data_IF_072090308543
#
_entry.id   IF_072090308543
#
_cell.length_a   1.000
_cell.length_b   1.000
_cell.length_c   1.000
_cell.angle_alpha   90.00
_cell.angle_beta   90.00
_cell.angle_gamma   90.00
#
_symmetry.space_group_name_H-M   'P 1'
#
loop_
_entity.id
_entity.type
_entity.pdbx_description
1 polymer ?
#
# COMPACT_ATOMS: atom_id res chain seq x y z
N UNK A 1 -12.67 -29.79 14.23
CA UNK A 1 -12.12 -28.53 13.61
C UNK A 1 -10.75 -28.39 14.83
N UNK A 2 -9.99 -29.15 13.96
CA UNK A 2 -8.64 -29.52 14.28
C UNK A 2 -7.53 -29.29 12.88
N UNK A 3 -6.50 -28.05 13.15
CA UNK A 3 -5.90 -27.81 12.57
C UNK A 3 -4.92 -26.31 12.90
N UNK A 4 -4.69 -26.08 14.09
CA UNK A 4 -3.48 -25.27 14.67
C UNK A 4 -3.15 -25.23 16.01
N UNK A 5 -3.49 -26.65 16.32
CA UNK A 5 -2.97 -27.01 18.19
C UNK A 5 -1.85 -28.01 17.84
N UNK A 6 -1.50 -28.82 16.21
CA UNK A 6 -0.55 -29.65 15.91
C UNK A 6 1.04 -28.94 15.88
N UNK A 7 1.25 -28.19 15.72
CA UNK A 7 2.51 -27.64 15.69
C UNK A 7 3.12 -27.15 16.81
N UNK A 8 3.03 -27.64 17.86
CA UNK A 8 3.30 -27.54 19.28
C UNK A 8 4.36 -28.41 20.36
N UNK A 9 4.66 -29.30 19.19
CA UNK A 9 5.58 -30.64 19.53
C UNK A 9 6.30 -31.38 18.82
N UNK A 10 7.20 -30.74 18.83
CA UNK A 10 8.50 -31.92 18.33
C UNK A 10 9.78 -30.82 18.51
N UNK A 11 10.17 -30.74 19.39
CA UNK A 11 12.10 -29.87 19.80
C UNK A 11 12.69 -31.62 19.70
N UNK A 12 13.46 -31.40 18.10
CA UNK A 12 15.08 -31.62 18.47
C UNK A 12 15.81 -30.82 17.56
N UNK A 13 17.33 -30.77 17.80
CA UNK A 13 17.37 -29.70 17.24
C UNK A 13 17.86 -29.88 15.50
N UNK A 14 17.66 -31.20 14.93
CA UNK A 14 17.52 -31.11 13.68
C UNK A 14 16.22 -30.89 12.53
N UNK A 15 15.05 -31.02 13.83
CA UNK A 15 13.79 -30.62 13.32
C UNK A 15 13.55 -29.38 13.24
N UNK A 16 14.56 -28.59 13.79
CA UNK A 16 14.21 -26.46 13.74
C UNK A 16 14.56 -26.29 12.93
N UNK A 17 15.46 -26.45 12.28
CA UNK A 17 16.11 -26.01 11.29
C UNK A 17 15.25 -26.57 9.78
N UNK A 18 14.69 -27.44 9.96
CA UNK A 18 13.62 -28.01 9.04
C UNK A 18 12.26 -27.02 8.57
N UNK A 19 11.66 -27.08 10.69
CA UNK A 19 10.54 -26.12 10.46
C UNK A 19 10.75 -25.05 10.05
N UNK A 20 12.12 -24.33 10.57
CA UNK A 20 12.45 -22.62 10.24
C UNK A 20 12.23 -22.72 9.00
N UNK A 21 12.66 -23.80 8.13
CA UNK A 21 12.36 -23.31 6.76
C UNK A 21 11.39 -23.68 5.61
N UNK A 22 10.35 -24.29 6.18
CA UNK A 22 9.24 -24.69 5.82
C UNK A 22 8.21 -23.23 6.38
N UNK A 23 8.65 -22.79 7.43
CA UNK A 23 7.90 -21.73 7.85
C UNK A 23 8.56 -20.31 7.14
N UNK A 24 9.63 -20.27 6.75
CA UNK A 24 9.45 -19.45 5.41
C UNK A 24 9.19 -19.79 4.20
N UNK A 25 8.93 -20.13 3.79
CA UNK A 25 8.46 -20.96 2.79
C UNK A 25 6.76 -20.67 2.41
N UNK A 26 6.31 -21.37 3.67
CA UNK A 26 4.89 -21.33 3.76
C UNK A 26 4.38 -19.43 3.62
N UNK A 27 5.24 -18.18 4.51
CA UNK A 27 5.03 -17.00 4.58
C UNK A 27 5.21 -16.61 3.07
N UNK A 28 6.45 -17.13 2.34
CA UNK A 28 6.59 -16.55 1.25
C UNK A 28 5.40 -16.98 0.32
N UNK A 29 5.16 -18.09 -0.33
CA UNK A 29 3.78 -18.74 -0.27
C UNK A 29 2.46 -17.92 -0.59
N UNK A 30 2.78 -17.85 1.29
CA UNK A 30 1.50 -16.79 1.34
C UNK A 30 0.98 -15.27 0.60
N UNK A 31 2.56 -14.86 1.12
CA UNK A 31 2.27 -13.51 -0.11
C UNK A 31 2.13 -13.40 -1.32
N UNK A 32 2.73 -14.51 -1.65
CA UNK A 32 2.88 -14.73 -3.05
C UNK A 32 1.46 -14.73 -3.60
N UNK A 33 0.65 -15.72 -2.91
CA UNK A 33 -0.60 -16.06 -3.28
C UNK A 33 -1.53 -14.63 -2.84
N UNK A 34 -1.61 -14.17 -1.89
CA UNK A 34 -2.42 -12.58 -1.72
C UNK A 34 -1.67 -11.50 -2.27
N UNK A 35 -0.91 -11.65 -3.07
CA UNK A 35 -0.53 -10.50 -4.42
C UNK A 35 -0.84 -11.22 -5.30
N UNK A 36 -1.27 -12.60 -6.09
CA UNK A 36 -1.85 -12.94 -7.10
C UNK A 36 -3.17 -12.62 -7.05
N UNK A 37 -3.80 -12.27 -5.87
CA UNK A 37 -5.19 -12.07 -5.73
C UNK A 37 -5.53 -10.65 -5.93
N UNK A 38 -4.56 -9.80 -6.33
CA UNK A 38 -4.61 -8.31 -6.73
C UNK A 38 -4.86 -8.19 -8.02
N UNK A 39 -5.58 -7.33 -8.37
CA UNK A 39 -6.34 -7.01 -10.09
C UNK A 39 -6.46 -6.18 -10.08
N UNK A 40 -6.33 -5.53 -11.42
CA UNK A 40 -6.52 -4.26 -11.84
C UNK A 40 -6.96 -4.20 -13.41
N UNK A 41 -7.80 -3.47 -13.65
CA UNK A 41 -9.13 -3.28 -15.00
C UNK A 41 -8.93 -1.66 -15.53
N UNK A 42 -8.15 -1.86 -16.82
CA UNK A 42 -8.15 -0.52 -17.31
C UNK A 42 -9.82 -0.63 -18.41
N UNK A 43 -10.14 0.58 -17.84
CA UNK A 43 -11.22 0.89 -18.01
C UNK A 43 -11.47 1.57 -19.51
N UNK A 44 -10.90 2.08 -20.37
CA UNK A 44 -10.93 1.87 -21.88
C UNK A 44 -10.37 1.06 -22.84
N UNK A 45 -9.37 0.25 -22.67
CA UNK A 45 -9.24 -1.43 -23.49
C UNK A 45 -10.00 -2.32 -22.77
N UNK A 46 -10.55 -2.78 -21.65
CA UNK A 46 -10.78 -4.17 -20.84
C UNK A 46 -9.65 -4.69 -20.63
N UNK A 47 -8.84 -4.02 -20.52
CA UNK A 47 -7.37 -5.30 -20.53
C UNK A 47 -7.40 -5.08 -18.46
N UNK A 48 -6.97 -6.74 -18.20
CA UNK A 48 -6.94 -6.88 -17.18
C UNK A 48 -5.62 -7.62 -17.04
N UNK A 49 -5.20 -7.34 -15.70
CA UNK A 49 -3.74 -7.38 -15.11
C UNK A 49 -4.00 -8.20 -13.64
N UNK A 50 -2.85 -8.99 -13.35
CA UNK A 50 -3.14 -9.35 -12.35
C UNK A 50 -1.57 -9.37 -11.36
N UNK A 51 -1.05 -9.92 -9.88
CA UNK A 51 -0.18 -9.76 -9.19
C UNK A 51 0.44 -8.53 -9.45
N UNK A 52 1.62 -8.72 -9.91
CA UNK A 52 2.80 -7.72 -9.67
C UNK A 52 2.13 -6.41 -10.98
N UNK A 53 1.87 -6.82 -11.78
CA UNK A 53 1.53 -6.11 -12.58
C UNK A 53 0.48 -5.41 -12.55
N UNK A 54 -0.42 -5.75 -12.25
CA UNK A 54 -1.69 -5.06 -11.19
C UNK A 54 -1.53 -4.16 -10.41
N UNK A 55 -0.54 -4.69 -9.54
CA UNK A 55 0.46 -3.30 -8.57
C UNK A 55 1.46 -2.61 -9.37
N UNK A 56 1.98 -2.59 -10.29
CA UNK A 56 2.64 -1.51 -11.29
C UNK A 56 1.11 -0.60 -11.53
N UNK A 57 0.70 -1.69 -12.12
CA UNK A 57 -0.59 -0.44 -12.89
C UNK A 57 -1.50 0.18 -11.53
N UNK A 58 -1.74 -0.25 -10.66
CA UNK A 58 -2.61 0.34 -9.65
C UNK A 58 -1.67 1.67 -8.84
N UNK A 59 -0.21 1.23 -9.25
CA UNK A 59 0.63 2.31 -8.75
C UNK A 59 1.11 3.73 -9.40
N UNK A 60 0.83 3.25 -10.46
CA UNK A 60 1.08 4.08 -11.93
C UNK A 60 -0.31 5.21 -11.73
N UNK A 61 -1.59 4.20 -11.41
CA UNK A 61 -3.04 5.29 -11.04
C UNK A 61 -2.95 6.04 -10.09
N UNK A 62 -2.41 5.33 -8.90
CA UNK A 62 -2.05 6.24 -7.73
C UNK A 62 -0.75 7.55 -7.81
N UNK A 63 0.17 7.51 -8.80
CA UNK A 63 0.78 8.52 -9.16
C UNK A 63 0.30 9.35 -9.86
N UNK A 64 -0.20 9.38 -11.15
CA UNK A 64 -0.99 9.61 -12.34
C UNK A 64 -2.29 10.54 -11.68
N UNK A 65 -3.42 10.35 -11.37
CA UNK A 65 -4.57 10.39 -11.27
C UNK A 65 -4.47 11.25 -9.84
N UNK A 66 -3.65 10.69 -8.80
CA UNK A 66 -4.20 11.02 -7.19
C UNK A 66 -3.05 12.32 -6.99
N UNK A 67 -1.61 11.97 -7.32
CA UNK A 67 -0.70 12.96 -6.52
C UNK A 67 -0.85 13.94 -7.61
N UNK A 68 -0.84 13.87 -9.05
CA UNK A 68 -1.56 15.08 -10.38
C UNK A 68 -2.62 15.36 -10.56
N UNK A 69 -2.29 16.55 -11.03
CA UNK A 69 -3.64 17.18 -11.17
C UNK A 69 -3.61 17.46 -13.13
N UNK A 70 -4.68 17.54 -13.42
CA UNK A 70 -4.43 17.81 -14.88
C UNK A 70 -5.07 19.17 -15.05
N UNK A 71 -4.21 20.21 -15.16
CA UNK A 71 -4.79 21.70 -15.45
C UNK A 71 -5.16 21.67 -16.69
N UNK A 72 -6.63 22.08 -17.36
CA UNK A 72 -6.88 22.50 -18.21
C UNK A 72 -6.18 24.12 -18.12
N UNK A 73 -4.75 24.44 -18.57
CA UNK A 73 -4.90 25.92 -18.75
C UNK A 73 -6.07 26.47 -19.49
N UNK A 74 -6.21 27.95 -19.01
CA UNK A 74 -7.30 29.16 -19.37
C UNK A 74 -6.83 29.39 -20.62
N UNK A 75 -7.16 28.26 -21.49
CA UNK A 75 -6.81 28.00 -23.16
C UNK A 75 -7.73 29.08 -23.64
N UNK A 76 -8.32 30.25 -24.09
CA UNK A 76 -9.27 30.60 -24.66
C UNK A 76 -9.46 29.72 -25.96
N UNK A 77 -10.83 29.31 -26.64
CA UNK A 77 -11.39 28.65 -26.81
C UNK A 77 -10.70 29.72 -28.47
N UNK A 78 -9.75 29.01 -29.98
CA UNK A 78 -10.30 27.53 -30.34
C UNK A 78 -9.24 26.84 -30.18
N UNK A 79 -8.13 26.92 -29.12
CA UNK A 79 -6.69 26.21 -29.58
C UNK A 79 -6.66 25.00 -28.22
N UNK A 80 -7.60 24.91 -27.40
CA UNK A 80 -7.92 23.22 -26.90
C UNK A 80 -8.08 22.43 -27.20
N UNK A 81 -8.27 22.24 -28.76
CA UNK A 81 -8.18 20.95 -29.45
C UNK A 81 -7.44 20.25 -30.01
N UNK A 82 -5.84 21.29 -30.01
CA UNK A 82 -4.89 20.63 -30.48
C UNK A 82 -4.08 19.92 -30.26
N UNK A 83 -3.89 19.78 -28.72
CA UNK A 83 -2.69 18.99 -28.08
C UNK A 83 -4.00 18.07 -26.80
N UNK A 84 -4.05 16.87 -27.23
CA UNK A 84 -5.10 16.06 -26.40
C UNK A 84 -4.23 15.41 -25.53
N UNK A 85 -3.03 15.85 -24.74
CA UNK A 85 -2.38 15.57 -23.49
C UNK A 85 -1.97 16.46 -22.78
N UNK A 86 -3.06 17.06 -21.92
CA UNK A 86 -3.28 18.13 -21.03
C UNK A 86 -1.64 17.77 -20.28
N UNK A 87 -0.88 18.80 -19.95
CA UNK A 87 0.41 19.07 -18.75
C UNK A 87 -0.55 18.66 -17.54
N UNK A 88 0.15 17.43 -16.75
CA UNK A 88 -0.18 17.08 -15.58
C UNK A 88 1.02 17.54 -15.11
N UNK A 89 0.22 18.22 -13.90
CA UNK A 89 1.50 18.96 -12.80
C UNK A 89 1.35 18.14 -11.54
N UNK A 90 2.29 17.66 -10.58
CA UNK A 90 2.33 17.88 -9.60
C UNK A 90 1.43 18.32 -8.57
N UNK A 91 0.65 18.23 -7.72
CA UNK A 91 -0.61 18.58 -6.51
C UNK A 91 0.44 19.48 -5.64
N UNK A 92 0.50 20.64 -5.18
CA UNK A 92 1.02 21.09 -4.14
C UNK A 92 0.68 20.56 -2.97
N UNK A 93 -0.38 20.46 -2.60
CA UNK A 93 -0.77 19.85 -0.98
C UNK A 93 0.35 18.50 -0.99
N UNK A 94 0.16 17.93 -1.89
CA UNK A 94 1.23 16.61 -1.81
C UNK A 94 2.20 16.57 -1.42
N UNK A 95 3.06 18.09 -1.84
CA UNK A 95 4.63 18.51 -1.64
C UNK A 95 4.63 18.08 -0.11
N UNK A 96 3.25 18.42 0.91
CA UNK A 96 3.86 17.92 2.18
C UNK A 96 2.84 16.14 3.01
N UNK A 97 3.04 15.69 3.92
CA UNK A 97 2.68 14.27 4.21
C UNK A 97 1.33 14.33 4.53
N UNK A 98 0.41 15.82 4.75
CA UNK A 98 -0.60 15.82 5.19
C UNK A 98 -1.59 15.72 3.80
N UNK A 99 -0.94 16.36 2.87
CA UNK A 99 -2.10 15.99 1.05
C UNK A 99 -1.53 14.97 0.84
N UNK A 100 -0.43 14.15 0.95
CA UNK A 100 -0.42 12.48 0.41
C UNK A 100 -1.34 11.79 0.96
N UNK A 101 -1.25 12.14 2.49
CA UNK A 101 -2.34 11.12 3.56
C UNK A 101 -3.33 11.15 2.76
N UNK A 102 -4.16 12.54 2.56
CA UNK A 102 -5.39 12.87 1.85
C UNK A 102 -5.79 12.24 0.51
N UNK A 103 -4.77 12.37 -0.36
CA UNK A 103 -5.22 12.14 -1.84
C UNK A 103 -5.11 9.87 -1.67
N UNK A 104 -3.58 9.57 -0.49
CA UNK A 104 -3.81 7.83 -0.39
C UNK A 104 -5.08 7.71 0.19
N UNK A 105 -5.41 8.34 0.97
CA UNK A 105 -7.13 7.95 1.51
C UNK A 105 -8.27 7.79 0.45
N UNK A 106 -8.42 8.76 -0.81
CA UNK A 106 -9.00 8.81 -1.18
C UNK A 106 -8.77 7.88 -2.50
N UNK A 107 -7.57 7.60 -2.96
CA UNK A 107 -7.12 6.09 -3.73
C UNK A 107 -7.92 5.01 -3.22
N UNK A 108 -7.24 4.84 -1.73
CA UNK A 108 -7.43 3.49 -1.28
C UNK A 108 -9.24 3.56 -0.63
N UNK A 109 -9.82 4.21 -0.54
CA UNK A 109 -11.18 3.87 -0.59
C UNK A 109 -11.97 3.89 -1.80
N UNK A 110 -11.09 4.40 -2.98
CA UNK A 110 -11.67 3.76 -4.56
C UNK A 110 -11.93 2.55 -4.49
N UNK A 111 -11.99 1.93 -5.99
CA UNK A 111 -11.90 0.79 -6.44
C UNK A 111 -11.03 -0.44 -6.25
N UNK A 112 -9.89 0.45 -6.22
CA UNK A 112 -8.39 -0.64 -5.67
C UNK A 112 -8.24 -0.92 -4.27
N UNK A 113 -8.79 -0.48 -3.10
CA UNK A 113 -8.43 -0.44 -1.97
C UNK A 113 -8.64 -1.65 -1.29
N UNK A 114 -10.00 -2.58 -1.51
CA UNK A 114 -10.03 -3.70 -0.90
C UNK A 114 -9.09 -4.99 -1.47
N UNK A 115 -8.37 -4.91 -3.16
CA UNK A 115 -7.43 -5.85 -3.06
C UNK A 115 -6.27 -5.51 -2.29
N UNK A 116 -5.64 -3.87 -2.28
CA UNK A 116 -3.91 -3.76 -2.02
C UNK A 116 -4.70 -3.73 -0.83
N UNK A 117 -5.75 -3.30 0.08
CA UNK A 117 -5.99 -3.59 1.52
C UNK A 117 -5.77 -5.41 2.13
N UNK A 118 -6.20 -6.08 1.26
CA UNK A 118 -6.22 -7.55 1.75
C UNK A 118 -4.81 -8.12 1.61
N UNK A 119 -4.15 -7.66 0.18
CA UNK A 119 -2.72 -7.59 0.43
C UNK A 119 -1.78 -7.30 1.30
N UNK A 120 -2.11 -5.40 1.56
CA UNK A 120 -0.96 -5.13 2.73
C UNK A 120 -1.61 -5.84 4.25
N UNK A 121 -2.43 -5.73 4.57
CA UNK A 121 -3.24 -6.96 5.81
C UNK A 121 -2.30 -8.05 5.74
N UNK A 122 -2.09 -8.70 4.65
CA UNK A 122 -1.14 -10.15 4.41
C UNK A 122 0.21 -9.82 4.82
N UNK A 123 1.01 -8.92 4.60
CA UNK A 123 2.20 -8.49 4.81
C UNK A 123 2.20 -8.00 6.23
N UNK A 124 1.62 -7.08 6.66
CA UNK A 124 1.28 -6.38 7.89
C UNK A 124 1.67 -7.84 8.99
N UNK A 125 0.19 -8.78 8.30
CA UNK A 125 0.70 -10.23 9.42
C UNK A 125 1.69 -11.25 9.26
N UNK A 126 2.28 -11.06 8.09
CA UNK A 126 3.41 -11.90 8.45
C UNK A 126 4.86 -11.05 8.92
N UNK A 127 4.74 -9.77 8.54
CA UNK A 127 5.53 -9.29 9.80
C UNK A 127 5.55 -9.02 11.29
N UNK A 128 4.54 -8.97 11.81
CA UNK A 128 3.76 -8.78 12.88
C UNK A 128 4.44 -10.66 13.52
N UNK A 129 3.84 -11.28 13.14
CA UNK A 129 4.34 -13.23 13.05
C UNK A 129 5.78 -13.54 12.85
N UNK A 130 6.44 -12.87 12.21
CA UNK A 130 8.14 -12.68 12.61
C UNK A 130 8.25 -11.58 14.16
N UNK A 131 7.63 -11.10 14.01
CA UNK A 131 8.05 -9.56 15.38
C UNK A 131 7.71 -10.56 16.72
N UNK A 132 6.42 -11.19 16.47
CA UNK A 132 5.59 -11.70 18.32
C UNK A 132 6.92 -13.03 18.34
N UNK A 133 6.99 -13.78 17.10
CA UNK A 133 7.27 -14.99 17.46
C UNK A 133 8.35 -15.23 18.41
N UNK A 134 8.55 -15.92 19.57
CA UNK A 134 9.77 -15.87 20.67
C UNK A 134 10.58 -17.49 20.19
N UNK A 135 10.54 -18.23 19.13
CA UNK A 135 11.12 -19.59 18.25
C UNK A 135 12.04 -19.10 17.19
N UNK A 136 11.20 -17.53 16.55
CA UNK A 136 12.32 -17.01 15.49
C UNK A 136 13.22 -16.27 16.57
N UNK A 137 14.92 -17.06 16.37
CA UNK A 137 16.04 -16.56 16.66
C UNK A 137 16.40 -15.00 15.86
N UNK A 138 16.57 -15.23 14.66
CA UNK A 138 16.91 -14.76 13.46
C UNK A 138 16.08 -13.95 12.89
N UNK A 139 15.17 -12.88 13.13
CA UNK A 139 14.09 -12.68 12.62
C UNK A 139 14.26 -11.68 11.44
N UNK A 140 15.66 -11.11 11.33
CA UNK A 140 16.07 -9.97 10.17
C UNK A 140 16.17 -10.89 8.97
N UNK A 141 16.48 -11.93 9.23
CA UNK A 141 16.73 -13.18 7.96
C UNK A 141 15.94 -13.56 7.86
N UNK A 142 14.82 -13.39 7.76
CA UNK A 142 13.08 -13.79 7.65
C UNK A 142 12.61 -12.27 7.18
N UNK A 143 12.71 -11.45 7.62
CA UNK A 143 12.29 -9.83 7.10
C UNK A 143 12.96 -9.21 5.62
N UNK A 144 14.75 -10.24 5.87
CA UNK A 144 15.27 -9.84 4.34
C UNK A 144 14.80 -10.67 3.75
N UNK A 145 14.65 -12.15 3.64
CA UNK A 145 13.45 -12.64 3.10
C UNK A 145 12.64 -12.10 2.07
N UNK A 146 11.31 -12.29 3.04
CA UNK A 146 10.88 -11.52 2.95
C UNK A 146 10.59 -10.31 2.13
N UNK A 147 11.51 -9.16 2.45
CA UNK A 147 11.58 -7.94 1.54
C UNK A 147 12.34 -8.12 0.15
N UNK A 148 13.15 -9.37 -0.03
CA UNK A 148 13.39 -9.73 -1.15
C UNK A 148 12.41 -9.97 -2.20
N UNK A 149 10.90 -10.38 -2.01
CA UNK A 149 10.21 -10.59 -2.80
C UNK A 149 9.16 -9.58 -2.68
N UNK A 150 9.68 -8.28 -2.35
CA UNK A 150 8.93 -7.44 -2.90
C UNK A 150 9.71 -6.62 -3.51
N UNK A 151 8.69 -6.00 -5.18
CA UNK A 151 8.73 -5.26 -6.25
C UNK A 151 8.93 -3.89 -5.62
N UNK A 152 9.83 -2.79 -6.83
CA UNK A 152 9.58 -1.78 -6.47
C UNK A 152 8.52 -0.63 -6.36
N UNK A 153 7.71 -1.42 -7.18
CA UNK A 153 6.02 -0.45 -7.29
C UNK A 153 5.33 -0.97 -5.66
N UNK A 154 5.58 -2.85 -4.96
CA UNK A 154 5.10 -2.90 -3.77
C UNK A 154 5.68 -2.05 -2.52
N UNK A 155 6.91 -2.09 -2.69
CA UNK A 155 7.94 -0.43 -1.69
C UNK A 155 7.27 0.30 -1.85
N UNK A 156 6.57 1.10 -3.14
CA UNK A 156 6.56 2.34 -3.19
C UNK A 156 5.36 2.86 -3.02
N UNK A 157 4.12 1.39 -2.91
CA UNK A 157 2.90 1.85 -2.15
C UNK A 157 2.73 1.58 -0.44
N UNK A 158 3.68 0.33 -0.34
CA UNK A 158 3.89 0.65 1.21
C UNK A 158 4.27 1.52 2.21
N UNK A 159 5.43 2.19 1.49
CA UNK A 159 5.93 3.72 1.70
C UNK A 159 4.70 4.80 1.77
N UNK A 160 3.77 4.42 0.80
CA UNK A 160 2.83 5.21 0.83
C UNK A 160 1.61 5.28 2.01
N UNK A 161 1.37 3.73 2.35
CA UNK A 161 0.51 3.29 3.44
C UNK A 161 1.00 3.15 4.44
N UNK A 162 2.36 3.51 4.83
CA UNK A 162 2.72 3.57 6.30
C UNK A 162 2.87 5.73 5.91
N UNK A 163 2.40 6.49 5.67
CA UNK A 163 2.07 7.60 5.34
C UNK A 163 0.59 7.82 6.06
N UNK A 164 -0.10 6.98 5.76
CA UNK A 164 -1.46 7.29 5.62
C UNK A 164 -2.32 6.80 7.19
N UNK A 165 -3.31 7.33 7.27
CA UNK A 165 -4.09 6.67 8.59
C UNK A 165 -4.18 4.64 8.47
N UNK A 166 -4.37 4.36 7.22
CA UNK A 166 -4.30 3.04 7.09
C UNK A 166 -3.01 1.89 7.90
N UNK A 167 -1.92 2.55 7.69
CA UNK A 167 -0.18 1.82 7.48
C UNK A 167 0.43 2.92 8.86
N UNK A 168 0.10 4.40 8.95
CA UNK A 168 1.17 4.59 10.01
C UNK A 168 1.54 4.02 11.06
N UNK A 169 0.27 4.05 11.61
CA UNK A 169 0.27 3.45 13.42
C UNK A 169 1.06 1.85 13.92
N UNK A 170 0.79 1.35 12.94
CA UNK A 170 1.06 -0.08 13.12
C UNK A 170 2.06 -1.13 11.88
N UNK A 171 1.60 -0.48 10.51
CA UNK A 171 2.67 -0.99 9.43
C UNK A 171 3.85 -0.65 9.62
N UNK A 172 3.47 1.17 9.65
CA UNK A 172 5.29 1.99 9.52
C UNK A 172 6.17 1.39 11.02
N UNK A 173 5.98 1.56 11.88
CA UNK A 173 6.77 0.84 12.95
C UNK A 173 7.24 -0.43 12.48
N UNK A 174 6.62 -1.60 11.81
CA UNK A 174 7.53 -2.87 11.55
C UNK A 174 8.41 -2.42 10.38
N UNK A 175 7.54 -1.88 9.45
CA UNK A 175 8.59 -1.44 8.01
C UNK A 175 9.85 -0.81 8.53
N UNK A 176 10.04 0.40 9.11
CA UNK A 176 10.84 0.72 10.00
C UNK A 176 12.07 -0.04 10.37
N UNK A 177 11.82 -0.81 11.54
CA UNK A 177 12.18 -1.88 12.11
C UNK A 177 13.03 -3.23 11.88
N UNK A 178 12.73 -3.54 10.38
CA UNK A 178 13.17 -3.96 9.85
C UNK A 178 13.70 -3.58 8.73
N UNK A 179 13.76 -2.52 8.41
CA UNK A 179 14.47 -1.58 7.21
C UNK A 179 13.70 -2.29 5.56
N UNK A 180 12.25 -2.98 5.83
CA UNK A 180 11.42 -3.15 4.52
C UNK A 180 11.74 -2.32 3.22
N UNK A 181 11.84 -1.04 3.54
CA UNK A 181 11.89 0.03 2.23
C UNK A 181 13.72 0.23 1.64
N UNK A 182 14.63 -0.53 2.15
CA UNK A 182 15.72 -0.44 1.97
C UNK A 182 16.23 -0.34 0.18
N UNK A 183 15.64 -0.99 -0.02
CA UNK A 183 16.08 -1.03 -1.83
C UNK A 183 15.14 -0.23 -2.10
N UNK A 184 13.78 0.73 -1.81
CA UNK A 184 13.26 1.33 -2.46
C UNK A 184 13.94 2.50 -3.01
N UNK A 185 13.92 2.24 -4.69
CA UNK A 185 14.63 3.28 -5.64
C UNK A 185 14.23 4.73 -5.62
N UNK A 186 14.85 5.98 -5.61
CA UNK A 186 14.13 7.11 -5.47
C UNK A 186 13.20 7.20 -6.64
N UNK A 187 13.60 6.43 -8.23
CA UNK A 187 13.73 6.75 -9.45
C UNK A 187 11.60 6.37 -9.51
N UNK A 188 11.71 5.87 -8.50
CA UNK A 188 10.29 5.27 -8.26
C UNK A 188 9.50 6.20 -7.69
N UNK A 189 10.18 7.05 -6.72
CA UNK A 189 8.94 7.94 -6.45
C UNK A 189 9.05 9.18 -6.79
N UNK A 190 7.69 9.85 -6.97
CA UNK A 190 7.85 11.50 -7.55
C UNK A 190 8.91 12.06 -6.93
N UNK A 191 9.77 13.26 -7.81
CA UNK A 191 10.80 13.88 -7.27
C UNK A 191 10.58 14.62 -6.12
N UNK A 192 9.19 15.12 -5.85
CA UNK A 192 8.87 16.45 -4.69
C UNK A 192 8.53 15.23 -3.28
N UNK A 193 8.54 13.88 -3.67
CA UNK A 193 7.92 13.36 -2.24
C UNK A 193 9.67 12.34 -1.47
N UNK A 194 10.80 12.25 -2.51
CA UNK A 194 11.49 12.17 -2.09
C UNK A 194 12.59 12.77 -0.87
N UNK A 195 11.90 14.24 -0.64
CA UNK A 195 12.32 14.23 0.93
C UNK A 195 11.96 14.14 1.85
N UNK A 196 10.76 13.48 1.61
CA UNK A 196 9.86 12.76 2.89
C UNK A 196 9.50 11.62 2.82
N UNK A 197 10.00 10.86 1.61
CA UNK A 197 10.50 9.24 1.74
C UNK A 197 12.23 9.24 2.97
N UNK A 198 13.21 10.39 2.67
CA UNK A 198 14.46 10.73 3.10
C UNK A 198 14.49 10.39 4.65
N UNK A 199 12.81 11.43 5.03
CA UNK A 199 12.82 11.83 6.37
C UNK A 199 12.00 10.60 7.57
N UNK A 200 10.89 10.01 6.35
CA UNK A 200 10.88 8.62 6.74
C UNK A 200 11.58 7.44 7.32
N UNK A 201 12.75 7.46 6.40
CA UNK A 201 13.79 6.60 6.28
C UNK A 201 14.69 7.04 7.77
N UNK A 202 14.93 8.11 7.92
CA UNK A 202 15.65 8.51 9.20
C UNK A 202 15.13 9.16 10.24
N UNK A 203 14.12 8.85 10.53
CA UNK A 203 13.05 9.26 11.97
C UNK A 203 13.31 7.63 12.70
N UNK A 204 14.49 7.15 12.99
CA UNK A 204 14.80 6.25 13.90
C UNK A 204 14.03 6.21 14.97
N UNK A 205 13.09 5.45 15.65
CA UNK A 205 12.42 5.34 17.06
C UNK A 205 13.29 5.47 18.26
N UNK A 206 13.89 6.14 18.88
CA UNK A 206 14.43 5.81 20.02
C UNK A 206 14.08 4.59 20.37
N UNK A 207 15.21 3.79 20.58
CA UNK A 207 14.51 2.13 21.32
C UNK A 207 14.87 2.66 23.01
N UNK A 208 14.29 2.87 23.85
CA UNK A 208 14.22 3.51 25.09
C UNK A 208 14.16 1.49 25.88
N UNK A 209 14.90 0.81 25.29
CA UNK A 209 15.45 -0.66 25.94
C UNK A 209 14.60 -1.16 26.73
N UNK A 210 13.15 -0.93 27.38
CA UNK A 210 12.26 -1.69 28.15
C UNK A 210 11.68 -2.47 27.10
N UNK A 211 11.67 -3.78 27.48
CA UNK A 211 11.49 -4.91 26.89
C UNK A 211 10.33 -5.27 27.14
N UNK A 212 9.13 -4.63 27.47
CA UNK A 212 7.49 -4.59 27.12
C UNK A 212 7.14 -4.39 26.02
N UNK A 213 6.83 -5.02 25.16
CA UNK A 213 6.20 -5.25 23.80
C UNK A 213 4.67 -4.58 24.34
N UNK A 214 3.95 -3.93 24.03
CA UNK A 214 2.65 -3.27 23.73
C UNK A 214 1.79 -4.72 23.54
N UNK A 215 1.15 -4.70 25.07
CA UNK A 215 -0.12 -5.98 24.41
C UNK A 215 -0.80 -5.32 23.20
N UNK A 216 -0.35 -6.09 22.33
CA UNK A 216 -1.42 -5.65 21.20
C UNK A 216 -3.20 -6.20 21.31
N UNK A 217 -3.84 -4.85 22.09
CA UNK A 217 -5.32 -5.28 22.47
C UNK A 217 -5.74 -6.03 21.32
N UNK A 218 -6.38 -7.12 21.35
CA UNK A 218 -7.18 -7.77 19.95
C UNK A 218 -8.43 -7.20 19.43
N UNK A 219 -8.85 -6.91 18.56
CA UNK A 219 -10.18 -7.10 17.51
C UNK A 219 -9.56 -5.41 16.85
N UNK A 220 -9.76 -5.57 15.72
CA UNK A 220 -9.96 -4.96 15.07
C UNK A 220 -10.33 -5.30 13.30
N UNK A 221 -11.47 -5.89 13.35
CA UNK A 221 -12.13 -5.46 11.99
C UNK A 221 -11.99 -3.92 11.71
N UNK A 222 -11.20 -3.69 10.47
CA UNK A 222 -11.35 -2.25 9.51
C UNK A 222 -12.86 -1.71 9.91
N UNK A 223 -12.90 -0.67 9.96
CA UNK A 223 -14.49 -0.09 10.18
C UNK A 223 -15.28 -0.15 8.62
N UNK A 224 -16.31 -1.11 9.03
CA UNK A 224 -17.45 -1.11 7.48
C UNK A 224 -17.42 0.77 7.57
N UNK A 225 -17.53 1.21 6.45
CA UNK A 225 -18.14 2.42 6.31
C UNK A 225 -19.33 2.51 6.60
N UNK A 226 -20.12 3.33 7.25
CA UNK A 226 -21.33 3.49 8.39
C UNK A 226 -21.94 4.01 6.85
N UNK A 227 -23.17 3.68 6.62
CA UNK A 227 -23.81 4.01 5.61
C UNK A 227 -24.49 5.56 5.47
N UNK A 228 -24.43 5.69 7.10
CA UNK A 228 -24.20 7.56 7.37
C UNK A 228 -23.24 8.64 6.77
N UNK A 229 -22.16 8.15 6.35
CA UNK A 229 -20.97 9.12 6.09
C UNK A 229 -21.46 9.53 4.47
N UNK A 230 -21.84 9.03 3.91
CA UNK A 230 -21.89 8.41 2.57
C UNK A 230 -22.81 9.64 1.90
N UNK A 231 -23.63 10.60 2.68
CA UNK A 231 -25.01 11.09 2.26
C UNK A 231 -24.48 12.92 1.75
N UNK A 232 -23.94 13.66 3.18
CA UNK A 232 -23.70 14.79 3.77
C UNK A 232 -22.39 15.65 3.38
N UNK A 233 -21.70 14.90 2.48
CA UNK A 233 -20.46 15.57 1.69
C UNK A 233 -19.81 15.57 -0.06
N UNK A 234 -20.57 14.77 -0.54
CA UNK A 234 -20.26 14.69 -1.51
C UNK A 234 -21.29 15.29 -2.80
N UNK A 235 -21.24 16.35 -3.31
CA UNK A 235 -22.19 17.28 -4.29
C UNK A 235 -20.81 16.89 -5.39
N UNK A 236 -20.78 15.84 -6.29
CA UNK A 236 -19.80 15.80 -7.48
C UNK A 236 -20.42 16.94 -8.38
N UNK A 237 -19.15 17.98 -8.65
CA UNK A 237 -19.44 18.90 -9.54
C UNK A 237 -19.06 18.12 -10.83
N UNK A 238 -19.84 17.29 -11.73
CA UNK A 238 -19.93 17.20 -12.58
C UNK A 238 -20.75 17.46 -13.77
N UNK A 239 -19.85 18.32 -14.04
CA UNK A 239 -20.26 19.17 -15.18
C UNK A 239 -20.58 17.93 -16.56
N UNK A 240 -22.35 17.64 -16.39
CA UNK A 240 -22.89 17.24 -17.34
C UNK A 240 -23.27 17.97 -18.13
N UNK A 241 -22.62 18.27 -19.90
CA UNK A 241 -22.66 19.12 -20.91
C UNK A 241 -23.73 18.60 -21.10
N UNK A 242 -25.01 18.86 -21.14
CA UNK A 242 -26.80 18.39 -21.94
C UNK A 242 -26.45 18.23 -23.09
N UNK A 243 -26.37 17.14 -23.59
CA UNK A 243 -26.34 17.06 -25.22
C UNK A 243 -27.70 16.47 -25.34
N UNK A 244 -28.84 17.94 -25.22
CA UNK A 244 -29.90 18.54 -26.19
C UNK A 244 -30.04 17.23 -27.86
N UNK A 245 -30.80 16.52 -28.10
CA UNK A 245 -30.97 16.46 -29.00
C UNK A 245 -32.33 17.04 -29.31
N UNK A 246 -32.37 17.70 -30.36
CA UNK A 246 -33.07 18.57 -31.53
C UNK A 246 -33.41 17.66 -32.38
N UNK A 247 -34.75 17.69 -32.28
CA UNK A 247 -35.87 16.74 -32.95
C UNK A 247 -35.60 17.68 -33.98
N UNK A 248 -35.37 17.33 -35.42
CA UNK A 248 -36.19 17.83 -36.55
C UNK A 248 -35.69 16.74 -37.65
#
# INVERSE_FOLDING_TARGET
MTNFTAIHHVCNAGENKTLKRILSLKLLELLEASRNDVYYVRRISSDEYSGRDAIHKIYKQFTQDFLHDTQLLNMPEPYATVLGDGKKYFRDDCKKVAGIKKRYGNFYLGKNGEDLGQYFRTLYNILKFIDNNKEIDNKKLYTNLLRAQLSRYELALLFYNCLSDFGEQKMAPLVKKYEILKHLEERTIPPENIGIWREFMHNECVDDGRGDSPRLLTAYSPPRPSHETLCNQYTPNIYIKSMYFKKR
#
